data_IF_721086696996
#
_entry.id   IF_721086696996
#
_cell.length_a   1.000
_cell.length_b   1.000
_cell.length_c   1.000
_cell.angle_alpha   90.00
_cell.angle_beta   90.00
_cell.angle_gamma   90.00
#
_symmetry.space_group_name_H-M   'P 1'
#
loop_
_entity.id
_entity.type
_entity.pdbx_description
1 polymer ?
#
# COMPACT_ATOMS: atom_id res chain seq x y z
N UNK A 1 20.40 -8.93 1.29
CA UNK A 1 19.12 -8.52 1.71
C UNK A 1 19.27 -7.29 2.62
N UNK A 2 20.02 -6.89 3.20
CA UNK A 2 20.31 -5.13 3.12
C UNK A 2 19.77 -4.29 2.73
N UNK A 3 20.37 -4.34 1.55
CA UNK A 3 20.36 -3.36 0.11
C UNK A 3 18.78 -3.21 -0.28
N UNK A 4 18.29 -4.07 0.09
CA UNK A 4 16.59 -4.48 -0.71
C UNK A 4 15.96 -3.61 0.34
N UNK A 5 16.10 -3.93 1.57
CA UNK A 5 15.68 -3.28 3.02
C UNK A 5 15.41 -1.82 3.12
N UNK A 6 16.65 -1.61 2.87
CA UNK A 6 17.37 -0.59 2.77
C UNK A 6 16.27 0.97 1.48
N UNK A 7 16.83 0.49 0.95
CA UNK A 7 15.75 0.63 -0.94
C UNK A 7 14.53 0.66 -0.40
N UNK A 8 13.80 -0.11 0.10
CA UNK A 8 12.50 -0.22 0.03
C UNK A 8 11.41 1.06 1.77
N UNK A 9 12.70 0.65 2.24
CA UNK A 9 12.37 1.90 3.93
C UNK A 9 12.63 3.48 3.12
N UNK A 10 13.49 3.46 2.26
CA UNK A 10 13.74 4.83 1.66
C UNK A 10 12.29 5.23 1.12
N UNK A 11 12.23 4.20 0.34
CA UNK A 11 10.68 4.22 -0.95
C UNK A 11 9.48 4.34 -0.32
N UNK A 12 9.15 3.81 0.67
CA UNK A 12 8.44 3.97 1.58
C UNK A 12 8.33 5.27 2.50
N UNK A 13 9.46 5.82 2.90
CA UNK A 13 9.58 6.82 3.95
C UNK A 13 9.00 7.98 3.05
N UNK A 14 9.45 8.59 1.48
CA UNK A 14 9.30 9.14 0.51
C UNK A 14 7.25 9.19 0.34
N UNK A 15 7.16 7.71 0.24
CA UNK A 15 6.04 7.63 -0.34
C UNK A 15 4.90 8.15 1.47
N UNK A 16 5.01 7.28 2.38
CA UNK A 16 4.06 7.82 3.30
C UNK A 16 4.31 9.14 4.14
N UNK A 17 5.12 9.95 3.64
CA UNK A 17 5.50 11.69 4.33
C UNK A 17 4.71 12.54 3.41
N UNK A 18 4.11 12.17 2.14
CA UNK A 18 3.46 12.77 1.24
C UNK A 18 1.92 12.29 1.08
N UNK A 19 1.65 11.43 1.38
CA UNK A 19 0.37 10.63 1.21
C UNK A 19 -0.32 11.30 2.33
N UNK A 20 -0.52 12.01 3.17
CA UNK A 20 -1.13 12.87 3.92
C UNK A 20 -1.36 14.37 3.56
N UNK A 21 0.09 14.86 3.22
CA UNK A 21 0.38 16.31 3.52
C UNK A 21 0.24 16.63 1.65
N UNK A 22 1.00 15.85 0.44
CA UNK A 22 0.33 16.44 -0.71
C UNK A 22 -1.16 16.54 -0.86
N UNK A 23 -1.96 15.81 -0.54
CA UNK A 23 -3.63 16.56 -0.44
C UNK A 23 -3.66 17.86 0.33
N UNK A 24 -3.00 18.00 1.39
CA UNK A 24 -3.23 19.13 2.06
C UNK A 24 -2.53 20.28 1.28
N UNK A 25 -2.00 20.08 1.14
CA UNK A 25 -0.85 21.09 -0.08
C UNK A 25 -1.68 21.86 -0.85
N UNK A 26 -2.65 20.90 -1.34
CA UNK A 26 -3.52 20.96 -2.78
C UNK A 26 -4.62 21.90 -1.70
N UNK A 27 -5.46 21.80 -1.11
CA UNK A 27 -6.13 23.15 0.08
C UNK A 27 -5.56 24.15 0.08
N UNK A 28 -3.95 24.26 0.97
CA UNK A 28 -3.59 25.42 1.14
C UNK A 28 -3.35 25.92 -0.75
N UNK A 29 -3.05 25.31 -1.79
CA UNK A 29 -3.51 26.30 -2.58
C UNK A 29 -5.04 26.87 -3.66
N UNK A 30 -5.68 26.39 -2.36
CA UNK A 30 -7.02 26.53 -2.96
C UNK A 30 -8.14 25.72 -3.79
N UNK A 31 -7.73 23.94 -3.48
CA UNK A 31 -8.29 23.09 -3.93
C UNK A 31 -9.50 23.00 -2.86
N UNK A 32 -10.59 22.58 -3.39
CA UNK A 32 -11.30 21.90 -2.55
C UNK A 32 -11.11 20.23 -2.37
N UNK A 33 -12.22 19.36 -1.49
CA UNK A 33 -11.73 18.28 -1.30
C UNK A 33 -11.81 17.68 -2.55
N UNK A 34 -12.41 17.23 -3.31
CA UNK A 34 -12.57 16.20 -4.33
C UNK A 34 -10.90 16.63 -4.88
N UNK A 35 -10.55 17.97 -5.27
CA UNK A 35 -9.41 18.38 -5.64
C UNK A 35 -8.40 17.40 -5.02
N UNK A 36 -8.07 18.06 -3.78
CA UNK A 36 -7.38 16.90 -2.54
C UNK A 36 -7.60 15.51 -2.63
N UNK A 37 -8.78 14.75 -3.08
CA UNK A 37 -8.95 13.68 -3.07
C UNK A 37 -7.79 13.08 -3.96
N UNK A 38 -8.16 13.82 -5.43
CA UNK A 38 -7.57 13.44 -6.93
C UNK A 38 -6.16 13.63 -6.66
N UNK A 39 -5.59 14.06 -5.26
CA UNK A 39 -4.28 14.14 -5.32
C UNK A 39 -3.92 12.49 -5.34
N UNK A 40 -3.86 12.06 -4.25
CA UNK A 40 -3.91 10.25 -4.19
C UNK A 40 -4.36 9.25 -4.81
N UNK A 41 -5.90 9.75 -5.65
CA UNK A 41 -6.45 8.88 -6.60
C UNK A 41 -6.07 8.72 -7.94
N UNK A 42 -4.91 10.25 -8.54
CA UNK A 42 -4.04 10.03 -9.77
C UNK A 42 -2.58 9.48 -9.25
N UNK A 43 -2.39 9.51 -8.03
CA UNK A 43 -1.13 8.72 -7.96
C UNK A 43 -1.21 7.54 -7.80
N UNK A 44 -2.00 6.79 -7.57
CA UNK A 44 -2.46 5.09 -7.39
C UNK A 44 -3.19 4.80 -8.56
N UNK A 45 -3.70 5.52 -9.18
CA UNK A 45 -4.20 5.13 -10.65
C UNK A 45 -2.49 5.11 -11.57
N UNK A 46 -1.78 5.60 -11.56
CA UNK A 46 -0.33 6.00 -12.08
C UNK A 46 0.47 4.69 -11.54
N UNK A 47 0.03 4.22 -10.21
CA UNK A 47 0.35 3.42 -9.70
C UNK A 47 0.52 1.56 -10.61
N UNK A 48 -1.10 1.96 -10.46
CA UNK A 48 -1.78 0.48 -10.85
C UNK A 48 -1.36 0.56 -12.31
N UNK A 49 -1.26 1.62 -13.24
CA UNK A 49 -1.52 1.99 -14.37
C UNK A 49 0.49 0.70 -14.90
N UNK A 50 1.15 1.77 -14.23
CA UNK A 50 3.00 1.27 -14.48
C UNK A 50 3.08 -0.47 -13.80
N UNK A 51 2.53 -0.91 -13.27
CA UNK A 51 2.58 -2.70 -12.66
C UNK A 51 2.72 -3.46 -13.01
N UNK A 52 2.13 -3.51 -14.70
CA UNK A 52 2.11 -4.53 -15.59
C UNK A 52 3.26 -4.19 -16.50
N UNK A 53 3.80 -3.13 -16.41
CA UNK A 53 4.90 -2.68 -17.59
C UNK A 53 6.36 -3.06 -16.91
N UNK A 54 6.40 -3.14 -15.74
CA UNK A 54 7.84 -3.23 -14.74
C UNK A 54 8.91 -4.63 -15.04
N UNK A 55 7.35 -6.05 -15.04
CA UNK A 55 8.23 -7.13 -15.65
C UNK A 55 9.03 -7.10 -17.04
N UNK A 56 8.41 -6.10 -17.33
CA UNK A 56 8.97 -5.90 -18.97
C UNK A 56 10.02 -5.19 -19.17
N UNK A 57 10.20 -3.70 -17.85
CA UNK A 57 11.38 -2.82 -17.70
C UNK A 57 12.79 -3.39 -17.24
N UNK A 58 11.99 -4.85 -16.21
CA UNK A 58 13.44 -5.58 -15.64
C UNK A 58 13.85 -6.21 -16.94
N UNK A 59 13.30 -7.22 -17.49
CA UNK A 59 14.20 -7.74 -18.29
C UNK A 59 14.90 -7.04 -19.30
N UNK A 60 14.37 -6.05 -19.88
CA UNK A 60 14.94 -4.95 -20.77
C UNK A 60 16.13 -4.13 -20.39
N UNK A 61 15.88 -3.69 -19.15
CA UNK A 61 16.65 -3.26 -18.45
C UNK A 61 17.51 -3.36 -17.45
N UNK A 62 17.20 -4.73 -16.55
CA UNK A 62 17.79 -4.93 -15.43
C UNK A 62 16.79 -4.22 -14.13
N UNK A 63 17.60 -4.85 -13.10
CA UNK A 63 16.69 -4.37 -11.91
C UNK A 63 17.38 -3.40 -11.34
N UNK A 64 18.99 -2.80 -10.98
CA UNK A 64 19.11 -1.48 -11.06
C UNK A 64 18.89 -0.21 -11.06
N UNK A 65 18.84 -0.40 -12.57
CA UNK A 65 18.52 0.89 -13.27
C UNK A 65 16.83 1.08 -13.54
N UNK A 66 16.07 0.31 -13.27
CA UNK A 66 14.63 0.53 -13.16
C UNK A 66 14.21 0.61 -11.71
N UNK A 67 15.10 0.22 -10.33
CA UNK A 67 14.12 0.68 -9.54
C UNK A 67 15.01 2.26 -9.17
N UNK A 68 15.99 2.37 -9.61
CA UNK A 68 17.22 4.01 -9.11
C UNK A 68 15.83 4.89 -10.05
N UNK A 69 15.10 4.59 -11.08
CA UNK A 69 14.17 5.16 -12.14
C UNK A 69 13.17 5.56 -11.07
N UNK A 70 12.67 4.44 -10.59
CA UNK A 70 11.41 4.29 -9.96
C UNK A 70 11.89 5.08 -8.50
N UNK A 71 12.81 5.01 -7.70
CA UNK A 71 13.60 6.26 -6.45
C UNK A 71 13.32 7.54 -6.60
N UNK A 72 13.39 7.87 -8.44
CA UNK A 72 14.30 9.09 -8.43
C UNK A 72 12.57 9.98 -8.83
N UNK A 73 11.86 9.02 -9.62
CA UNK A 73 10.69 9.48 -9.74
C UNK A 73 9.32 9.56 -8.95
N UNK A 74 9.60 8.39 -7.78
CA UNK A 74 8.93 8.55 -6.41
C UNK A 74 9.68 9.66 -5.79
N UNK A 75 10.57 10.26 -5.67
CA UNK A 75 11.48 11.44 -4.55
C UNK A 75 11.48 12.34 -5.28
N UNK A 76 12.06 12.81 -6.93
CA UNK A 76 12.78 14.08 -7.31
C UNK A 76 10.81 15.03 -7.12
N UNK A 77 10.09 14.50 -7.81
CA UNK A 77 8.46 15.42 -7.49
C UNK A 77 8.51 16.20 -6.36
N UNK A 78 8.31 15.29 -5.29
CA UNK A 78 8.45 15.50 -4.06
C UNK A 78 9.50 16.94 -3.78
N UNK A 79 10.27 17.11 -4.06
CA UNK A 79 10.85 18.60 -3.67
C UNK A 79 10.27 19.47 -4.33
N UNK A 80 9.96 19.30 -6.11
CA UNK A 80 8.89 19.83 -7.05
C UNK A 80 7.96 20.43 -6.88
N UNK A 81 7.54 19.99 -5.77
CA UNK A 81 5.82 20.55 -4.73
C UNK A 81 6.08 21.80 -4.05
N UNK A 82 7.27 21.94 -4.35
CA UNK A 82 7.46 23.69 -3.43
C UNK A 82 7.55 24.66 -4.60
N UNK A 83 7.25 23.98 -5.91
CA UNK A 83 7.29 25.31 -6.68
C UNK A 83 6.20 25.99 -6.92
N UNK A 84 4.64 25.10 -6.55
CA UNK A 84 3.67 25.85 -6.72
C UNK A 84 2.58 24.78 -5.69
N UNK A 85 1.69 25.21 -5.13
CA UNK A 85 0.24 24.67 -4.69
C UNK A 85 -0.57 24.69 -5.47
N UNK A 86 -0.39 24.33 -6.66
CA UNK A 86 -1.55 24.92 -8.14
C UNK A 86 -2.39 23.24 -7.76
N UNK A 87 -3.51 22.94 -7.91
CA UNK A 87 -3.73 21.89 -8.04
C UNK A 87 -3.32 21.31 -9.60
N UNK A 88 -2.98 21.92 -10.11
CA UNK A 88 -2.38 21.08 -11.48
C UNK A 88 -1.12 20.53 -12.11
N UNK A 89 -0.48 20.92 -11.02
CA UNK A 89 0.62 21.04 -10.90
C UNK A 89 0.98 19.74 -9.50
N UNK A 90 0.21 19.58 -8.72
CA UNK A 90 0.63 18.76 -7.65
C UNK A 90 0.27 17.29 -8.48
N UNK A 91 -1.24 17.39 -9.21
CA UNK A 91 -1.45 16.20 -9.53
C UNK A 91 -0.79 15.94 -10.71
N UNK A 92 -0.24 16.63 -11.31
CA UNK A 92 1.47 16.18 -12.22
C UNK A 92 2.49 15.57 -11.57
N UNK A 93 2.60 16.06 -10.39
CA UNK A 93 3.61 15.29 -9.50
C UNK A 93 3.26 14.08 -8.79
N UNK A 94 1.47 14.11 -8.41
CA UNK A 94 0.98 12.77 -7.77
C UNK A 94 1.13 11.57 -9.26
N UNK A 95 0.82 12.07 -10.28
CA UNK A 95 1.21 10.85 -11.53
C UNK A 95 2.43 10.22 -11.53
N UNK A 96 3.57 11.61 -11.61
CA UNK A 96 4.94 11.02 -11.61
C UNK A 96 5.54 9.98 -10.58
N UNK A 97 5.21 10.60 -9.53
CA UNK A 97 5.32 9.73 -8.15
C UNK A 97 4.71 8.40 -8.57
N UNK A 98 3.61 8.53 -8.64
CA UNK A 98 2.93 7.20 -8.77
C UNK A 98 3.50 5.86 -9.79
N UNK A 99 3.91 6.69 -11.08
CA UNK A 99 5.06 5.71 -11.83
C UNK A 99 6.36 5.20 -11.00
N UNK A 100 7.02 5.75 -10.08
CA UNK A 100 7.82 5.58 -9.45
C UNK A 100 7.26 4.71 -7.96
N UNK A 101 6.70 4.77 -7.42
CA UNK A 101 5.88 3.88 -6.41
C UNK A 101 5.35 2.09 -7.19
N UNK A 102 4.82 2.35 -8.18
CA UNK A 102 4.52 1.29 -9.23
C UNK A 102 5.53 0.36 -9.03
N UNK A 103 6.73 1.03 -9.76
CA UNK A 103 8.24 0.26 -10.34
C UNK A 103 8.78 -0.46 -8.58
N UNK A 104 8.71 0.67 -7.82
CA UNK A 104 8.99 0.10 -6.52
C UNK A 104 8.49 -0.77 -5.94
N UNK A 105 7.60 -1.15 -5.73
CA UNK A 105 6.50 -1.90 -5.16
C UNK A 105 6.86 -3.57 -6.30
N UNK A 106 6.56 -3.53 -7.49
CA UNK A 106 6.67 -4.42 -8.11
C UNK A 106 8.19 -5.22 -8.10
N UNK A 107 9.07 -4.24 -8.21
CA UNK A 107 10.78 -4.36 -8.06
C UNK A 107 11.40 -4.83 -6.88
N UNK A 108 10.44 -4.92 -5.94
CA UNK A 108 10.87 -4.88 -4.60
C UNK A 108 10.47 -6.33 -4.47
N UNK A 109 8.99 -6.56 -4.63
CA UNK A 109 8.55 -7.83 -4.10
C UNK A 109 9.06 -8.97 -5.39
N UNK A 110 9.56 -8.19 -6.30
CA UNK A 110 10.53 -9.90 -7.16
C UNK A 110 11.95 -10.11 -6.65
N UNK A 111 12.79 -8.62 -6.34
CA UNK A 111 13.70 -9.19 -6.17
C UNK A 111 13.66 -9.58 -4.67
N UNK A 112 12.83 -9.70 -3.61
CA UNK A 112 12.74 -10.51 -3.03
C UNK A 112 12.85 -11.83 -3.06
N UNK A 113 11.89 -12.40 -3.81
CA UNK A 113 12.01 -13.51 -4.38
C UNK A 113 12.60 -14.17 -4.99
N UNK A 114 13.79 -13.65 -5.84
CA UNK A 114 14.94 -13.71 -6.01
C UNK A 114 16.18 -14.08 -4.94
N UNK A 115 16.54 -13.34 -4.44
CA UNK A 115 17.63 -12.94 -3.10
C UNK A 115 17.40 -14.03 -1.79
N UNK A 116 16.27 -15.07 -1.69
CA UNK A 116 16.45 -15.50 -0.84
C UNK A 116 15.72 -16.74 -0.96
N UNK A 117 16.60 -18.00 -0.81
CA UNK A 117 16.15 -19.47 -0.46
C UNK A 117 15.14 -19.54 0.37
N UNK A 118 14.05 -20.76 -0.51
CA UNK A 118 12.53 -20.76 -0.07
C UNK A 118 12.87 -21.35 1.61
N UNK A 119 13.13 -21.56 1.95
CA UNK A 119 13.61 -22.25 3.33
C UNK A 119 13.61 -20.87 4.40
N UNK A 120 13.91 -20.15 4.02
CA UNK A 120 14.28 -18.98 4.61
C UNK A 120 13.25 -17.71 4.24
N UNK A 121 12.61 -18.02 3.64
CA UNK A 121 11.28 -16.95 2.73
C UNK A 121 10.60 -16.00 4.29
N UNK A 122 9.91 -17.18 4.96
CA UNK A 122 9.05 -16.47 6.06
C UNK A 122 9.87 -15.11 6.50
N UNK A 123 11.12 -15.72 7.18
CA UNK A 123 11.72 -14.33 7.58
C UNK A 123 12.02 -12.91 7.09
N UNK A 124 12.54 -13.73 5.48
CA UNK A 124 13.22 -12.43 5.01
C UNK A 124 11.33 -11.52 4.52
N UNK A 125 10.26 -12.44 4.39
CA UNK A 125 9.26 -11.49 4.32
C UNK A 125 8.59 -10.49 5.07
N UNK A 126 8.64 -11.06 6.73
CA UNK A 126 8.62 -10.24 7.67
C UNK A 126 9.67 -9.13 7.75
N UNK A 127 11.09 -9.44 7.44
CA UNK A 127 11.95 -8.07 7.34
C UNK A 127 11.58 -7.19 5.94
N UNK A 128 11.26 -7.57 5.03
CA UNK A 128 10.97 -6.59 4.39
C UNK A 128 9.36 -6.10 4.12
N UNK A 129 8.32 -6.55 5.35
CA UNK A 129 7.28 -6.25 5.67
C UNK A 129 7.23 -5.27 6.55
N UNK A 130 8.29 -5.38 7.30
CA UNK A 130 8.50 -4.25 8.59
C UNK A 130 9.18 -3.04 7.50
N UNK A 131 10.52 -3.36 6.83
CA UNK A 131 11.07 -2.38 6.05
C UNK A 131 9.69 -1.25 4.99
N UNK A 132 8.67 -1.97 5.17
CA UNK A 132 7.39 -0.75 4.07
C UNK A 132 6.30 -0.44 5.75
N UNK A 133 6.30 -0.77 6.36
CA UNK A 133 5.49 -0.55 7.83
C UNK A 133 6.39 0.49 8.60
N UNK A 134 7.20 0.10 9.12
CA UNK A 134 7.97 1.12 10.30
C UNK A 134 7.97 2.58 9.33
N UNK A 135 7.85 3.08 8.33
CA UNK A 135 8.41 4.60 7.63
C UNK A 135 6.73 4.23 7.65
N UNK A 136 5.50 4.10 7.19
CA UNK A 136 4.52 4.12 7.74
C UNK A 136 3.83 4.47 8.57
N UNK A 137 4.32 3.69 10.16
CA UNK A 137 3.49 3.95 11.23
C UNK A 137 4.02 5.44 11.85
N UNK A 138 5.48 5.54 11.40
CA UNK A 138 6.08 7.10 11.71
C UNK A 138 5.67 8.19 11.32
N UNK A 139 5.55 8.43 9.71
CA UNK A 139 5.42 9.43 8.64
C UNK A 139 4.45 9.14 8.40
N UNK A 140 3.31 8.35 8.39
CA UNK A 140 2.15 8.68 8.05
C UNK A 140 1.09 9.78 8.98
N UNK A 141 1.36 9.49 10.56
CA UNK A 141 1.08 10.95 11.68
C UNK A 141 1.92 11.90 11.70
N UNK A 142 3.39 11.74 11.45
CA UNK A 142 4.19 12.43 11.55
C UNK A 142 4.65 14.22 10.37
N UNK A 143 3.63 13.40 9.46
CA UNK A 143 3.54 14.29 8.02
C UNK A 143 2.59 15.98 8.58
N UNK A 144 1.57 15.73 9.09
CA UNK A 144 0.48 16.55 8.92
C UNK A 144 1.20 17.51 10.55
N UNK A 145 1.88 16.94 11.28
CA UNK A 145 2.39 17.40 12.67
C UNK A 145 3.12 18.29 12.13
N UNK A 146 4.35 18.27 11.29
CA UNK A 146 5.93 18.26 10.68
C UNK A 146 5.35 19.85 9.88
N UNK A 147 4.54 19.69 9.17
CA UNK A 147 3.17 21.19 8.62
C UNK A 147 3.22 21.95 9.58
N UNK A 148 2.58 21.86 10.36
CA UNK A 148 2.10 22.97 11.70
C UNK A 148 3.47 23.35 12.12
N UNK A 149 4.32 22.11 12.91
CA UNK A 149 5.19 23.10 13.75
C UNK A 149 6.69 23.42 12.49
N UNK A 150 6.75 23.15 11.54
CA UNK A 150 8.36 23.46 10.70
C UNK A 150 8.01 23.87 8.84
N UNK A 151 6.19 23.63 8.31
CA UNK A 151 6.22 24.37 6.84
C UNK A 151 5.91 23.19 6.41
N UNK A 152 5.40 23.48 4.92
CA UNK A 152 5.86 21.98 3.96
C UNK A 152 6.85 21.73 3.45
N UNK A 153 8.26 22.51 3.21
CA UNK A 153 9.01 22.13 2.93
C UNK A 153 9.77 21.22 3.89
N UNK A 154 9.42 20.82 5.39
CA UNK A 154 10.53 19.34 5.85
C UNK A 154 9.96 18.40 5.33
N UNK A 155 8.49 18.23 5.29
CA UNK A 155 7.72 16.82 4.50
C UNK A 155 8.56 16.70 2.92
N UNK A 156 8.28 17.82 2.71
CA UNK A 156 9.09 17.31 0.96
C UNK A 156 9.91 16.87 0.79
N UNK A 157 10.75 17.80 1.40
CA UNK A 157 12.43 16.78 1.80
C UNK A 157 12.66 15.51 2.37
N UNK A 158 11.62 15.29 3.58
CA UNK A 158 11.18 13.97 3.93
C UNK A 158 10.81 13.21 2.70
N UNK A 159 9.96 13.48 2.03
CA UNK A 159 9.48 12.66 0.30
C UNK A 159 10.54 12.49 -0.23
N UNK A 160 11.72 13.24 -0.44
CA UNK A 160 12.63 12.95 -1.34
C UNK A 160 13.53 11.98 -0.71
N UNK A 161 13.55 11.35 0.66
CA UNK A 161 14.39 10.41 1.47
C UNK A 161 14.37 9.38 0.25
N UNK A 162 13.47 8.85 -0.41
CA UNK A 162 13.48 7.81 -1.63
C UNK A 162 14.69 8.09 -2.56
N UNK A 163 15.26 9.22 -2.89
CA UNK A 163 16.28 9.60 -3.73
C UNK A 163 17.39 9.27 -2.73
N UNK A 164 17.80 9.00 -1.11
CA UNK A 164 18.67 8.42 -0.40
C UNK A 164 18.85 7.12 -0.90
N UNK A 165 17.75 6.14 -1.11
CA UNK A 165 17.88 4.89 -1.67
C UNK A 165 18.82 4.88 -2.67
N UNK A 166 19.01 5.46 -3.72
CA UNK A 166 19.89 5.21 -4.77
C UNK A 166 21.21 4.91 -4.71
N UNK A 167 21.82 5.26 -3.21
CA UNK A 167 23.05 5.08 -2.39
C UNK A 167 23.18 3.27 -2.50
N UNK A 168 21.92 2.96 -2.28
CA UNK A 168 22.34 1.21 -1.78
C UNK A 168 21.70 0.67 -3.28
N UNK A 169 21.63 1.17 -4.35
CA UNK A 169 21.09 0.34 -5.87
C UNK A 169 22.54 -0.78 -6.36
N UNK A 170 23.80 0.50 -6.29
CA UNK A 170 24.97 -0.38 -7.02
C UNK A 170 25.00 -1.75 -5.88
N UNK A 171 25.27 -1.34 -4.66
CA UNK A 171 25.26 -2.81 -3.60
C UNK A 171 24.11 -4.26 -4.17
N UNK A 172 22.68 -3.72 -4.40
CA UNK A 172 22.03 -4.72 -4.63
C UNK A 172 22.43 -4.88 -6.10
N UNK A 173 22.74 -4.24 -7.36
CA UNK A 173 23.69 -4.66 -8.18
C UNK A 173 24.54 -5.92 -8.34
N UNK A 174 25.15 -5.35 -7.24
CA UNK A 174 26.55 -6.61 -7.09
C UNK A 174 26.03 -7.62 -6.60
N UNK A 175 25.18 -7.33 -5.32
CA UNK A 175 24.82 -8.84 -4.74
C UNK A 175 23.66 -9.51 -6.08
N UNK A 176 23.12 -9.30 -6.94
CA UNK A 176 22.36 -9.94 -7.82
C UNK A 176 22.94 -10.60 -8.80
N UNK A 177 24.13 -9.71 -8.97
CA UNK A 177 25.27 -10.44 -10.07
C UNK A 177 25.80 -11.42 -9.65
N UNK A 178 26.08 -11.42 -8.55
CA UNK A 178 26.81 -12.64 -7.73
C UNK A 178 26.10 -13.76 -7.89
N UNK A 179 24.92 -14.00 -7.24
CA UNK A 179 24.14 -14.79 -7.28
C UNK A 179 23.52 -15.52 -8.85
N UNK A 180 23.48 -14.05 -9.94
CA UNK A 180 23.00 -14.91 -10.97
C UNK A 180 24.57 -16.00 -11.29
N UNK A 181 25.31 -15.49 -11.13
CA UNK A 181 26.77 -15.98 -11.31
C UNK A 181 27.17 -17.90 -10.41
N UNK A 182 26.37 -17.53 -9.59
CA UNK A 182 26.70 -18.73 -8.55
C UNK A 182 25.00 -19.66 -9.31
N UNK A 183 24.42 -18.97 -9.64
CA UNK A 183 23.16 -20.48 -10.47
C UNK A 183 23.70 -20.70 -11.40
N UNK A 184 24.38 -20.08 -12.45
CA UNK A 184 25.22 -20.54 -13.59
C UNK A 184 25.80 -21.35 -13.67
N UNK A 185 26.95 -21.29 -12.64
CA UNK A 185 27.81 -22.33 -11.95
C UNK A 185 26.73 -23.74 -11.60
N UNK A 186 25.82 -23.64 -10.72
CA UNK A 186 24.73 -24.35 -10.39
C UNK A 186 23.91 -25.28 -11.20
N UNK A 187 23.58 -24.48 -12.35
CA UNK A 187 23.32 -25.05 -13.84
C UNK A 187 24.02 -25.94 -14.68
N UNK A 188 25.37 -25.37 -14.84
CA UNK A 188 25.93 -25.86 -15.58
C UNK A 188 26.76 -27.65 -15.01
N UNK A 189 26.91 -27.29 -13.84
CA UNK A 189 27.09 -28.83 -12.74
C UNK A 189 26.12 -29.58 -12.72
N UNK A 190 24.64 -28.99 -12.78
CA UNK A 190 23.62 -29.53 -12.68
C UNK A 190 23.42 -30.42 -14.06
N UNK A 191 23.94 -29.92 -15.46
CA UNK A 191 23.82 -30.37 -16.48
C UNK A 191 24.91 -31.56 -17.06
N UNK A 192 26.22 -31.42 -16.11
CA UNK A 192 27.04 -32.13 -15.90
C UNK A 192 26.45 -33.86 -15.64
N UNK A 193 25.80 -33.93 -15.06
CA UNK A 193 25.20 -34.94 -14.00
C UNK A 193 23.64 -35.27 -14.58
N UNK A 194 22.85 -34.57 -15.05
CA UNK A 194 21.42 -35.74 -15.52
C UNK A 194 21.34 -35.14 -17.00
N UNK A 195 21.91 -35.72 -17.91
CA UNK A 195 21.52 -36.02 -19.27
C UNK A 195 20.28 -36.94 -19.41
N UNK A 196 18.95 -36.75 -18.77
CA UNK A 196 17.65 -37.14 -19.05
C UNK A 196 16.55 -36.28 -18.19
N UNK A 197 15.63 -35.69 -18.48
CA UNK A 197 14.38 -34.71 -18.37
C UNK A 197 14.30 -33.66 -18.43
N UNK A 198 14.73 -33.01 -19.42
CA UNK A 198 14.06 -32.11 -19.69
C UNK A 198 12.82 -31.76 -21.10
N UNK A 199 11.43 -32.58 -20.22
CA UNK A 199 10.64 -32.71 -21.15
C UNK A 199 9.61 -32.78 -20.49
N UNK A 200 8.73 -32.27 -19.61
CA UNK A 200 7.53 -32.73 -19.29
C UNK A 200 7.49 -31.17 -18.14
N UNK A 201 6.63 -29.76 -19.19
CA UNK A 201 6.00 -28.65 -18.11
C UNK A 201 5.51 -27.69 -19.31
N UNK A 202 5.19 -28.29 -20.30
CA UNK A 202 4.68 -26.95 -21.43
C UNK A 202 3.31 -27.56 -21.87
N UNK A 203 2.14 -27.80 -20.87
CA UNK A 203 1.01 -27.95 -21.29
C UNK A 203 -0.14 -27.60 -20.24
N UNK A 204 -0.72 -26.46 -20.30
CA UNK A 204 -1.98 -25.79 -19.51
C UNK A 204 -2.19 -24.55 -20.42
N UNK A 205 -3.28 -24.86 -21.41
CA UNK A 205 -3.53 -23.05 -21.52
C UNK A 205 -5.30 -23.71 -20.83
N UNK A 206 -5.25 -22.42 -20.06
CA UNK A 206 -6.71 -22.04 -19.58
C UNK A 206 -7.13 -22.05 -17.72
N UNK A 207 -5.81 -21.69 -17.14
CA UNK A 207 -6.09 -21.39 -15.85
C UNK A 207 -6.44 -19.59 -15.95
N UNK A 208 -6.14 -18.50 -16.55
CA UNK A 208 -6.26 -17.49 -15.97
C UNK A 208 -7.67 -16.74 -15.88
N UNK A 209 -8.72 -17.34 -15.85
CA UNK A 209 -10.06 -16.73 -15.69
C UNK A 209 -10.74 -18.03 -14.65
N UNK A 210 -9.94 -18.64 -14.19
CA UNK A 210 -10.26 -19.71 -12.94
C UNK A 210 -9.39 -18.91 -11.71
N UNK A 211 -8.09 -18.58 -11.70
CA UNK A 211 -7.31 -18.07 -11.08
C UNK A 211 -8.44 -16.30 -10.88
N UNK A 212 -8.64 -15.60 -11.90
CA UNK A 212 -8.92 -14.00 -11.52
C UNK A 212 -10.93 -14.57 -10.71
N UNK A 213 -11.52 -15.56 -10.79
CA UNK A 213 -12.82 -15.54 -9.86
C UNK A 213 -12.40 -15.91 -8.35
N UNK A 214 -10.88 -16.96 -7.95
CA UNK A 214 -10.98 -17.34 -6.66
C UNK A 214 -10.48 -16.30 -6.17
N UNK A 215 -9.26 -15.35 -7.16
CA UNK A 215 -8.58 -13.96 -6.36
C UNK A 215 -9.99 -13.06 -6.26
N UNK A 216 -11.24 -12.90 -6.76
CA UNK A 216 -12.27 -11.29 -6.80
C UNK A 216 -12.63 -11.36 -5.50
N UNK A 217 -12.91 -11.94 -4.67
CA UNK A 217 -13.41 -12.56 -3.55
C UNK A 217 -12.90 -11.63 -2.28
N UNK A 218 -11.43 -12.19 -1.76
CA UNK A 218 -10.46 -11.60 -1.05
C UNK A 218 -9.97 -9.84 -1.20
N UNK A 219 -9.97 -9.95 -2.81
CA UNK A 219 -9.58 -8.52 -3.29
C UNK A 219 -10.51 -7.21 -3.24
N UNK A 220 -11.51 -7.99 -3.31
CA UNK A 220 -12.91 -7.17 -2.95
C UNK A 220 -13.01 -6.66 -1.74
N UNK A 221 -12.85 -7.88 -0.57
CA UNK A 221 -12.76 -7.16 0.65
C UNK A 221 -11.75 -6.54 0.80
N UNK A 222 -10.35 -6.84 0.45
CA UNK A 222 -9.58 -5.70 0.31
C UNK A 222 -9.88 -4.66 0.48
N UNK A 223 -10.52 -4.18 -1.00
CA UNK A 223 -11.04 -2.96 -1.82
C UNK A 223 -11.73 -1.93 -0.29
N UNK A 224 -12.56 -2.99 0.02
CA UNK A 224 -13.57 -2.32 0.64
C UNK A 224 -12.84 -1.42 2.05
N UNK A 225 -11.90 -2.73 2.66
CA UNK A 225 -11.18 -1.68 3.81
C UNK A 225 -10.10 -0.76 3.63
N UNK A 226 -9.35 -0.90 2.41
CA UNK A 226 -8.39 0.25 1.69
C UNK A 226 -9.16 1.19 1.57
N UNK A 227 -10.28 1.47 0.85
CA UNK A 227 -11.30 2.15 0.97
C UNK A 227 -11.86 3.30 1.80
N UNK A 228 -11.84 2.61 2.94
CA UNK A 228 -11.82 3.18 4.45
C UNK A 228 -10.28 3.82 4.71
N UNK A 229 -8.94 3.34 4.43
CA UNK A 229 -7.92 3.67 5.19
C UNK A 229 -7.37 4.62 3.84
N UNK A 230 -7.87 4.63 2.68
CA UNK A 230 -7.26 5.81 1.94
C UNK A 230 -8.15 6.95 2.19
N UNK A 231 -9.36 6.64 2.24
CA UNK A 231 -10.21 8.34 2.74
C UNK A 231 -9.87 8.50 4.14
N UNK A 232 -9.41 8.26 5.10
CA UNK A 232 -8.83 8.99 6.21
C UNK A 232 -6.96 9.08 6.41
N UNK A 233 -6.59 8.34 5.57
CA UNK A 233 -5.11 8.85 5.50
C UNK A 233 -5.20 9.82 4.42
N UNK A 234 -6.30 10.29 4.10
CA UNK A 234 -5.64 11.44 2.75
C UNK A 234 -6.92 12.30 3.19
N UNK A 235 -7.66 12.28 4.05
CA UNK A 235 -8.60 13.57 4.65
C UNK A 235 -8.09 14.02 6.70
N UNK A 236 -7.87 12.67 7.36
CA UNK A 236 -7.94 13.15 8.59
C UNK A 236 -7.32 14.21 8.88
N UNK A 237 -6.10 15.00 8.37
CA UNK A 237 -5.73 16.47 8.26
C UNK A 237 -6.51 17.60 7.87
N UNK A 238 -8.01 17.23 7.26
CA UNK A 238 -8.91 18.23 6.92
C UNK A 238 -9.82 17.92 8.03
N UNK A 239 -10.04 16.71 8.36
CA UNK A 239 -11.65 16.89 9.39
C UNK A 239 -10.92 17.33 10.94
N UNK A 240 -10.00 17.97 11.15
CA UNK A 240 -9.86 18.11 12.36
C UNK A 240 -9.03 19.46 12.72
N UNK A 241 -9.53 20.57 12.78
CA UNK A 241 -9.26 21.84 13.02
C UNK A 241 -7.68 21.95 13.84
N UNK A 242 -7.11 20.84 15.17
CA UNK A 242 -6.46 20.27 15.67
C UNK A 242 -5.48 19.59 15.60
N UNK A 243 -4.29 20.29 15.34
CA UNK A 243 -3.42 19.41 14.26
C UNK A 243 -2.58 18.21 15.43
N UNK A 244 -2.46 18.22 16.18
CA UNK A 244 -2.37 16.99 17.10
C UNK A 244 -3.33 15.94 17.08
N UNK A 245 -4.58 16.59 17.32
CA UNK A 245 -5.91 15.47 17.09
C UNK A 245 -5.26 14.73 15.42
N UNK A 246 -5.00 15.34 14.49
CA UNK A 246 -4.80 14.36 13.51
C UNK A 246 -4.30 13.85 13.34
N UNK A 247 -3.04 14.13 13.18
CA UNK A 247 -1.85 13.63 13.57
C UNK A 247 -1.73 12.06 14.68
N UNK A 248 -2.28 12.29 16.01
CA UNK A 248 -2.95 11.16 16.75
C UNK A 248 -3.47 10.62 16.61
N UNK A 249 -4.63 10.85 15.69
CA UNK A 249 -5.86 10.17 14.78
C UNK A 249 -4.76 9.06 13.81
N UNK A 250 -4.25 9.73 12.79
CA UNK A 250 -3.41 9.05 12.04
C UNK A 250 -2.06 7.53 12.80
N UNK A 251 -1.52 8.43 13.94
CA UNK A 251 -0.64 7.47 14.54
C UNK A 251 -1.58 6.57 15.31
N UNK A 252 -2.95 6.43 16.12
CA UNK A 252 -3.60 5.48 17.01
C UNK A 252 -4.46 4.51 15.05
N UNK A 253 -4.62 5.27 14.27
CA UNK A 253 -4.64 4.34 12.95
C UNK A 253 -3.81 3.39 12.25
N UNK A 254 -2.32 3.86 12.33
CA UNK A 254 -1.55 3.04 11.63
C UNK A 254 -0.81 2.41 12.48
N UNK A 255 -0.85 2.37 14.26
CA UNK A 255 -0.13 1.39 14.90
C UNK A 255 -1.28 0.34 15.15
N UNK A 256 -2.37 1.29 15.44
CA UNK A 256 -3.64 -0.30 15.34
C UNK A 256 -3.52 -1.12 14.46
N UNK A 257 -3.47 -0.91 13.36
CA UNK A 257 -3.11 -1.95 11.58
C UNK A 257 -2.10 -2.26 11.51
N UNK A 258 -0.90 -1.98 12.62
CA UNK A 258 0.41 -2.54 12.07
C UNK A 258 0.53 -4.12 13.18
N UNK A 259 -0.22 -3.48 14.51
CA UNK A 259 -0.41 -4.61 15.62
C UNK A 259 -1.54 -5.50 14.98
N UNK A 260 -3.03 -5.57 14.53
CA UNK A 260 -3.85 -6.07 14.12
C UNK A 260 -3.12 -7.18 12.91
N UNK A 261 -2.40 -6.53 11.64
CA UNK A 261 -2.08 -6.93 11.07
C UNK A 261 -0.83 -8.16 11.62
N UNK A 262 0.14 -8.18 12.40
CA UNK A 262 0.68 -8.98 13.24
C UNK A 262 0.21 -9.57 14.07
N UNK A 263 -0.75 -9.50 14.72
CA UNK A 263 -1.57 -10.27 15.51
C UNK A 263 -2.40 -11.43 14.93
N UNK A 264 -3.08 -10.48 13.96
CA UNK A 264 -4.19 -11.64 13.28
C UNK A 264 -3.83 -12.82 12.25
N UNK A 265 -2.75 -12.87 12.33
CA UNK A 265 -1.92 -14.03 11.02
C UNK A 265 -1.73 -15.17 12.09
N UNK A 266 -1.31 -15.39 13.66
CA UNK A 266 -1.10 -16.24 14.64
C UNK A 266 -2.76 -16.59 15.08
N UNK A 267 -3.72 -15.32 15.04
CA UNK A 267 -5.26 -16.52 15.16
C UNK A 267 -5.56 -16.51 14.23
N UNK A 268 -5.20 -16.59 12.58
CA UNK A 268 -6.07 -17.21 11.52
C UNK A 268 -5.38 -18.57 11.42
N UNK A 269 -3.88 -18.98 11.64
CA UNK A 269 -3.36 -20.32 11.66
C UNK A 269 -4.73 -20.83 13.11
N UNK A 270 -5.12 -20.65 13.70
CA UNK A 270 -5.84 -21.38 14.80
C UNK A 270 -7.16 -21.75 14.38
N UNK A 271 -7.62 -20.41 13.91
CA UNK A 271 -9.24 -20.46 13.98
C UNK A 271 -10.11 -20.32 12.84
N UNK A 272 -9.40 -20.04 11.34
CA UNK A 272 -9.08 -20.07 10.04
C UNK A 272 -9.31 -18.96 9.97
N UNK A 273 -8.83 -18.07 8.43
CA UNK A 273 -8.86 -16.76 8.24
C UNK A 273 -10.17 -16.43 7.84
N UNK A 274 -11.48 -17.24 7.76
CA UNK A 274 -12.79 -16.69 6.98
C UNK A 274 -13.53 -16.02 8.26
N UNK A 275 -12.92 -16.75 9.67
CA UNK A 275 -14.17 -16.53 10.64
C UNK A 275 -13.88 -15.26 10.90
N UNK A 276 -12.68 -14.53 11.04
CA UNK A 276 -12.39 -12.89 11.80
C UNK A 276 -12.39 -11.78 9.98
N UNK A 277 -12.91 -12.03 8.89
CA UNK A 277 -13.43 -11.19 7.75
C UNK A 277 -14.54 -10.35 8.21
N UNK A 278 -15.37 -11.29 8.81
CA UNK A 278 -16.91 -10.24 8.78
C UNK A 278 -16.79 -9.21 10.14
N UNK A 279 -15.90 -9.75 11.33
CA UNK A 279 -16.21 -8.66 12.29
C UNK A 279 -15.21 -7.95 12.03
N UNK A 280 -14.09 -7.71 11.58
CA UNK A 280 -13.63 -7.12 10.97
C UNK A 280 -13.84 -6.03 9.86
N UNK A 281 -15.09 -6.44 9.06
CA UNK A 281 -15.60 -5.64 7.65
C UNK A 281 -16.69 -4.25 8.63
N UNK A 282 -17.41 -5.13 9.86
CA UNK A 282 -18.35 -4.33 10.74
C UNK A 282 -17.24 -3.52 11.09
N UNK A 283 -15.92 -3.63 12.11
CA UNK A 283 -15.41 -3.14 12.66
C UNK A 283 -15.08 -1.68 11.81
N UNK A 284 -14.67 -1.76 10.59
CA UNK A 284 -14.42 -0.97 9.60
C UNK A 284 -15.44 0.00 9.82
N UNK A 285 -16.95 -0.52 9.46
CA UNK A 285 -18.07 0.63 9.08
C UNK A 285 -17.95 1.43 10.58
N UNK A 286 -18.50 0.75 11.60
CA UNK A 286 -18.33 1.33 12.92
C UNK A 286 -17.67 2.42 13.34
N UNK A 287 -16.19 1.78 12.96
CA UNK A 287 -15.29 3.41 13.23
C UNK A 287 -15.58 4.29 12.10
N UNK A 288 -15.85 4.45 10.92
CA UNK A 288 -16.46 5.51 9.56
C UNK A 288 -17.27 5.84 10.25
N UNK A 289 -18.18 5.09 10.58
CA UNK A 289 -19.74 5.60 11.21
C UNK A 289 -19.21 6.72 12.51
N UNK A 290 -18.53 6.17 13.38
CA UNK A 290 -18.04 6.84 14.91
C UNK A 290 -16.66 8.16 14.37
N UNK A 291 -16.33 7.84 12.79
CA UNK A 291 -15.38 8.99 13.01
C UNK A 291 -16.12 10.17 11.59
N UNK A 292 -17.68 10.10 11.51
CA UNK A 292 -18.25 10.43 10.93
C UNK A 292 -19.17 11.74 11.40
N UNK A 293 -19.30 10.77 13.13
CA UNK A 293 -20.03 11.28 14.27
C UNK A 293 -18.88 12.54 14.90
N UNK A 294 -17.65 12.05 14.90
CA UNK A 294 -16.83 12.54 15.71
C UNK A 294 -16.02 14.14 14.97
N UNK A 295 -16.42 14.56 13.59
CA UNK A 295 -16.45 15.44 12.58
C UNK A 295 -18.24 16.16 12.10
N UNK A 296 -18.57 15.97 12.73
CA UNK A 296 -19.98 16.19 12.38
C UNK A 296 -20.18 18.38 12.47
N UNK A 297 -19.68 18.33 13.49
CA UNK A 297 -19.20 19.95 13.54
C UNK A 297 -18.14 20.61 13.17
N UNK A 298 -17.82 21.31 11.85
CA UNK A 298 -17.00 21.89 11.25
C UNK A 298 -16.57 22.83 12.89
N UNK A 299 -14.69 22.60 13.34
CA UNK A 299 -14.56 23.26 13.93
C UNK A 299 -14.37 22.68 15.51
N UNK A 300 -15.52 22.01 16.00
CA UNK A 300 -15.38 21.16 16.89
C UNK A 300 -15.08 19.55 16.95
N UNK A 301 -14.14 19.08 16.81
CA UNK A 301 -14.14 17.58 16.98
C UNK A 301 -13.82 16.92 17.68
N UNK A 302 -14.62 15.95 18.21
CA UNK A 302 -14.79 15.13 19.18
C UNK A 302 -13.67 14.38 19.25
N UNK A 303 -12.09 14.80 19.65
CA UNK A 303 -10.74 14.24 19.85
C UNK A 303 -10.81 12.85 20.03
N UNK A 304 -11.38 12.56 21.48
CA UNK A 304 -11.47 11.24 21.94
C UNK A 304 -12.13 10.41 21.18
N UNK A 305 -13.31 10.78 20.75
CA UNK A 305 -13.90 10.05 19.94
C UNK A 305 -13.09 9.64 18.22
N UNK A 306 -12.94 10.80 17.72
CA UNK A 306 -11.85 10.52 16.38
C UNK A 306 -10.93 9.77 16.37
N UNK A 307 -9.78 9.70 17.39
CA UNK A 307 -8.56 9.03 17.93
C UNK A 307 -9.12 7.15 17.69
N UNK A 308 -10.12 7.05 18.96
CA UNK A 308 -11.15 5.57 18.90
C UNK A 308 -11.37 5.43 17.63
N UNK A 309 -12.62 6.22 17.09
CA UNK A 309 -13.01 5.60 15.61
C UNK A 309 -11.58 5.44 14.78
N UNK A 310 -10.74 5.92 14.81
CA UNK A 310 -9.50 6.08 13.42
C UNK A 310 -8.85 4.71 14.35
N UNK A 311 -8.47 4.14 15.32
CA UNK A 311 -7.98 2.71 15.74
C UNK A 311 -8.92 1.76 15.54
N UNK A 312 -10.00 2.15 15.59
CA UNK A 312 -10.83 0.68 15.00
C UNK A 312 -10.99 0.56 13.58
N UNK A 313 -10.45 1.80 12.87
CA UNK A 313 -10.49 0.91 11.28
C UNK A 313 -9.09 0.56 11.11
N UNK A 314 -8.29 1.53 11.98
CA UNK A 314 -7.17 0.65 12.22
C UNK A 314 -6.97 -0.43 12.19
N UNK A 315 -7.42 -1.26 13.23
CA UNK A 315 -7.93 -2.44 13.18
C UNK A 315 -8.21 -3.53 11.93
N UNK A 316 -8.96 -3.10 11.88
CA UNK A 316 -10.10 -3.86 10.25
C UNK A 316 -8.82 -3.84 9.41
N UNK A 317 -8.88 -2.25 8.74
CA UNK A 317 -7.63 -2.13 7.86
C UNK A 317 -6.34 -2.84 7.84
N UNK A 318 -5.54 -3.28 8.98
CA UNK A 318 -4.35 -4.27 9.07
C UNK A 318 -5.00 -5.70 9.29
N UNK A 319 -6.28 -6.07 9.92
CA UNK A 319 -6.25 -7.35 9.92
C UNK A 319 -7.23 -7.69 8.51
N UNK A 320 -7.72 -7.04 7.78
CA UNK A 320 -8.60 -7.27 6.57
C UNK A 320 -6.86 -7.73 5.78
N UNK A 321 -6.20 -6.57 5.54
CA UNK A 321 -5.18 -7.00 4.50
C UNK A 321 -3.96 -8.15 4.74
N UNK A 322 -3.86 -8.59 6.00
CA UNK A 322 -3.12 -9.95 6.32
C UNK A 322 -4.25 -10.86 5.91
N UNK A 323 -5.70 -11.09 6.11
CA UNK A 323 -6.06 -12.32 5.84
C UNK A 323 -6.33 -12.42 4.45
N UNK A 324 -6.54 -11.44 3.82
CA UNK A 324 -7.22 -11.51 2.21
C UNK A 324 -5.70 -11.86 1.53
N UNK A 325 -4.63 -11.40 1.79
CA UNK A 325 -3.36 -11.71 1.33
C UNK A 325 -3.46 -13.17 1.71
N UNK A 326 -3.13 -13.37 2.82
CA UNK A 326 -3.16 -15.14 3.22
C UNK A 326 -4.42 -16.02 2.19
N UNK A 327 -5.38 -15.52 2.38
CA UNK A 327 -6.46 -16.18 1.00
C UNK A 327 -6.02 -15.90 -0.16
N UNK A 328 -5.04 -14.81 -0.35
CA UNK A 328 -5.36 -15.16 -2.22
C UNK A 328 -4.25 -15.78 -2.45
N UNK A 329 -3.27 -15.76 -1.50
CA UNK A 329 -2.44 -16.79 -1.49
C UNK A 329 -2.16 -18.24 -1.43
N UNK A 330 -3.62 -18.71 -0.46
CA UNK A 330 -3.94 -19.95 -0.32
C UNK A 330 -4.92 -20.62 -1.47
N UNK A 331 -5.56 -19.05 -2.57
CA UNK A 331 -6.06 -20.36 -3.77
C UNK A 331 -5.63 -20.07 -5.00
N UNK A 332 -4.41 -20.31 -4.89
CA UNK A 332 -3.71 -20.74 -6.04
C UNK A 332 -2.19 -21.55 -5.40
N UNK A 333 -1.95 -22.08 -6.62
CA UNK A 333 -0.37 -22.83 -6.35
C UNK A 333 1.33 -21.86 -6.45
N UNK A 334 2.11 -22.38 -6.08
CA UNK A 334 3.08 -21.85 -5.53
C UNK A 334 3.55 -20.85 -6.66
N UNK A 335 3.88 -21.31 -8.39
CA UNK A 335 4.05 -20.77 -9.29
C UNK A 335 3.08 -19.47 -9.59
N UNK A 336 2.32 -19.37 -9.12
CA UNK A 336 1.11 -18.28 -8.78
C UNK A 336 1.00 -17.11 -7.81
N UNK A 337 1.81 -17.34 -7.22
CA UNK A 337 1.90 -16.70 -5.74
C UNK A 337 2.30 -15.34 -6.68
N UNK A 338 3.49 -15.00 -7.40
CA UNK A 338 3.67 -13.52 -8.34
C UNK A 338 1.88 -12.87 -8.00
N UNK A 339 1.24 -13.74 -9.10
CA UNK A 339 0.04 -13.26 -9.88
C UNK A 339 -1.18 -13.16 -8.94
N UNK A 340 -1.06 -13.73 -7.80
CA UNK A 340 -2.27 -13.51 -6.76
C UNK A 340 -1.60 -12.02 -5.33
N UNK A 341 -0.47 -12.15 -5.66
CA UNK A 341 0.52 -11.02 -5.23
C UNK A 341 0.53 -9.45 -5.66
N UNK A 342 0.16 -9.44 -7.01
CA UNK A 342 0.12 -8.53 -7.74
C UNK A 342 -1.59 -8.12 -7.95
N UNK A 343 -2.37 -9.05 -8.18
CA UNK A 343 -3.92 -8.73 -8.02
C UNK A 343 -4.37 -8.05 -6.62
N UNK A 344 -3.65 -8.31 -5.69
CA UNK A 344 -4.14 -7.95 -4.32
C UNK A 344 -3.55 -6.79 -4.14
N UNK A 345 -2.46 -6.43 -4.59
CA UNK A 345 -1.87 -4.92 -4.91
C UNK A 345 -2.24 -3.72 -6.05
N UNK A 346 -2.76 -4.54 -6.67
CA UNK A 346 -3.65 -3.40 -7.36
C UNK A 346 -5.29 -3.82 -6.81
N UNK A 347 -5.75 -4.45 -6.03
CA UNK A 347 -6.88 -4.29 -5.06
C UNK A 347 -6.67 -3.22 -4.28
N UNK A 348 -5.32 -3.29 -3.19
CA UNK A 348 -4.91 -2.24 -2.23
C UNK A 348 -5.20 -0.83 -2.96
N UNK A 349 -4.42 -0.85 -3.89
CA UNK A 349 -4.28 0.60 -4.53
C UNK A 349 -5.73 0.94 -5.16
N UNK A 350 -6.23 0.10 -5.86
CA UNK A 350 -7.42 0.87 -6.47
C UNK A 350 -8.50 1.11 -5.48
N UNK A 351 -8.32 0.34 -3.96
CA UNK A 351 -9.68 0.42 -3.11
C UNK A 351 -9.01 1.96 -2.46
N UNK A 352 -7.72 1.97 -2.13
CA UNK A 352 -7.23 3.34 -1.35
C UNK A 352 -7.50 4.82 -2.43
N UNK A 353 -7.03 4.93 -3.85
CA UNK A 353 -7.46 5.44 -4.67
C UNK A 353 -8.78 5.96 -4.45
N UNK A 354 -9.62 4.90 -4.98
CA UNK A 354 -11.28 5.20 -5.08
C UNK A 354 -11.54 5.53 -3.30
N UNK A 355 -11.08 5.35 -2.40
CA UNK A 355 -11.50 5.97 -1.26
C UNK A 355 -11.33 7.88 -1.08
N UNK A 356 -10.25 7.69 -1.71
CA UNK A 356 -9.64 9.19 -1.84
C UNK A 356 -10.29 9.86 -2.64
N UNK A 357 -11.05 9.99 -4.00
CA UNK A 357 -11.35 10.34 -4.93
C UNK A 357 -12.77 10.17 -4.63
N UNK A 358 -13.81 9.07 -3.68
CA UNK A 358 -14.89 9.31 -3.89
C UNK A 358 -15.51 10.45 -2.21
N UNK A 359 -14.65 9.87 -1.29
CA UNK A 359 -14.68 10.84 0.00
C UNK A 359 -14.90 12.51 -0.23
N UNK A 360 -13.29 12.48 -0.92
CA UNK A 360 -13.43 14.03 -1.73
C UNK A 360 -14.19 14.65 -2.24
N UNK A 361 -15.30 13.75 -3.21
CA UNK A 361 -15.96 14.37 -4.36
C UNK A 361 -17.45 14.89 -3.16
N UNK A 362 -17.65 13.93 -2.51
CA UNK A 362 -18.78 13.83 -1.69
C UNK A 362 -18.41 15.29 -0.46
N UNK A 363 -17.42 14.82 0.31
CA UNK A 363 -16.84 15.97 0.78
C UNK A 363 -17.24 17.54 0.13
N UNK A 364 -16.53 17.66 -0.95
CA UNK A 364 -16.74 18.96 -1.76
C UNK A 364 -18.20 19.47 -1.57
N UNK A 365 -19.02 18.64 -2.52
CA UNK A 365 -20.31 18.65 -2.57
C UNK A 365 -21.40 18.74 -1.40
N UNK A 366 -20.95 18.13 -0.18
CA UNK A 366 -22.09 18.00 1.28
C UNK A 366 -20.89 18.28 2.11
N UNK A 367 -20.21 17.21 2.50
CA UNK A 367 -19.20 17.57 4.38
C UNK A 367 -18.74 16.02 4.25
N UNK A 368 -17.88 16.13 5.10
CA UNK A 368 -16.66 14.84 5.47
C UNK A 368 -18.04 13.79 6.22
N UNK A 369 -18.95 14.23 6.81
CA UNK A 369 -20.00 12.86 7.48
C UNK A 369 -20.43 12.30 6.68
N UNK A 370 -21.42 12.71 6.19
CA UNK A 370 -22.37 11.83 4.69
C UNK A 370 -21.35 11.03 4.02
N UNK A 371 -20.18 11.46 3.17
CA UNK A 371 -18.90 11.19 2.62
C UNK A 371 -18.51 9.88 3.76
N UNK A 372 -18.12 9.85 4.49
CA UNK A 372 -17.81 8.81 5.44
C UNK A 372 -18.89 7.71 5.50
N UNK A 373 -20.03 8.15 5.50
CA UNK A 373 -21.07 7.02 6.12
C UNK A 373 -21.35 6.16 4.73
N UNK A 374 -20.72 6.81 2.93
CA UNK A 374 -20.87 6.25 2.08
C UNK A 374 -20.07 5.33 1.73
N UNK A 375 -18.82 5.89 2.64
CA UNK A 375 -17.65 5.13 2.64
C UNK A 375 -17.89 3.58 3.36
N UNK A 376 -18.72 3.91 4.68
CA UNK A 376 -19.21 2.77 5.73
C UNK A 376 -19.69 1.91 4.71
N UNK A 377 -21.16 2.69 4.32
CA UNK A 377 -22.40 1.70 3.38
C UNK A 377 -21.16 0.74 2.37
N UNK A 378 -20.60 1.34 1.41
CA UNK A 378 -19.56 0.77 0.49
C UNK A 378 -18.93 -0.35 0.80
N UNK A 379 -18.19 0.00 2.31
CA UNK A 379 -17.33 -1.48 3.40
C UNK A 379 -18.17 -2.47 3.32
N UNK A 380 -19.21 -2.12 4.00
CA UNK A 380 -20.74 -3.01 4.52
C UNK A 380 -21.29 -3.47 3.29
N UNK A 381 -21.43 -3.23 2.24
CA UNK A 381 -21.72 -4.20 0.89
C UNK A 381 -20.60 -5.01 0.58
N UNK A 382 -19.47 -5.32 1.62
CA UNK A 382 -18.75 -6.27 0.85
C UNK A 382 -19.06 -7.34 1.90
N UNK A 383 -19.81 -7.05 3.19
CA UNK A 383 -20.28 -8.26 4.08
C UNK A 383 -20.41 -9.28 3.83
N UNK A 384 -21.27 -9.09 2.72
CA UNK A 384 -21.67 -11.15 2.66
C UNK A 384 -20.60 -11.98 1.92
N UNK A 385 -19.84 -11.10 1.13
CA UNK A 385 -18.14 -11.81 0.72
C UNK A 385 -17.45 -12.13 1.90
N UNK A 386 -17.09 -11.81 3.35
CA UNK A 386 -16.81 -12.31 4.34
C UNK A 386 -17.41 -13.56 4.87
N UNK A 387 -18.51 -13.95 4.54
CA UNK A 387 -19.10 -14.99 4.86
C UNK A 387 -18.59 -16.48 3.79
N UNK A 388 -16.81 -16.98 4.37
CA UNK A 388 -17.13 -18.24 3.73
C UNK A 388 -16.22 -19.45 4.29
N UNK A 389 -16.60 -20.31 3.93
CA UNK A 389 -16.22 -21.70 4.32
C UNK A 389 -15.14 -22.12 3.95
N UNK A 390 -13.90 -22.64 4.74
CA UNK A 390 -12.72 -23.67 4.18
C UNK A 390 -13.37 -24.75 3.60
N UNK A 391 -13.05 -24.96 2.60
CA UNK A 391 -13.21 -25.90 1.77
C UNK A 391 -11.92 -27.13 2.34
N UNK A 392 -12.22 -27.59 3.24
CA UNK A 392 -11.42 -28.98 3.33
C UNK A 392 -11.07 -29.88 2.24
N UNK A 393 -10.42 -29.79 1.24
CA UNK A 393 -9.85 -30.68 0.30
C UNK A 393 -8.36 -31.67 0.40
#
# INVERSE_FOLDING_TARGET
MPALLLLTAAGFSGYAALLPVAPLWAVHGGADEAGSGFVNGLLLLATIATQPFVPWLLRRFGTAPVLATGLLFLGGPSLLHLISDQLGWILAMSVLRGFGFGILTVTGSTTLAHLVPPARHGAAIGAYGASIAVPQVVLLPAGPWLVDVAGYWIVFALGAASILGLAATPWLARVLREQDVERLFHDAAAVDSTGADIQAQASGSHPQRRIAGRLARPTILLMGATLAGGALITFAPQMSSAPLAAAGGLAFFTVAAAVSRWRIGSIADRYGAWAFLWPLVLLAVVGLALTALAVENPGDTKVTLFLVALALVGIAYGGIQNLTLLLSLGAVSRNQYGTASAVWNIGFDAGTGIGSVLVGTIAAGLSFPPALLVAAAISLATLPLAFGRERHS
#
